data_IF_762914317402
#
_entry.id   IF_762914317402
#
_cell.length_a   1.000
_cell.length_b   1.000
_cell.length_c   1.000
_cell.angle_alpha   90.00
_cell.angle_beta   90.00
_cell.angle_gamma   90.00
#
_symmetry.space_group_name_H-M   'P 1'
#
loop_
_entity.id
_entity.type
_entity.pdbx_description
1 polymer ?
#
# COMPACT_ATOMS: atom_id res chain seq x y z
N UNK A 1 16.89 -25.36 -9.20
CA UNK A 1 15.70 -25.01 -9.20
C UNK A 1 15.28 -23.94 -9.00
N UNK A 2 15.45 -23.97 -7.73
CA UNK A 2 15.10 -22.88 -6.42
C UNK A 2 15.89 -21.49 -6.85
N UNK A 3 16.26 -21.04 -7.64
CA UNK A 3 17.03 -20.17 -7.96
C UNK A 3 15.82 -19.62 -9.34
N UNK A 4 15.50 -20.46 -10.04
CA UNK A 4 14.00 -19.90 -10.89
C UNK A 4 13.10 -19.66 -10.33
N UNK A 5 12.74 -20.27 -8.94
CA UNK A 5 11.37 -20.13 -8.65
C UNK A 5 11.66 -18.34 -7.71
N UNK A 6 12.55 -18.31 -7.13
CA UNK A 6 12.71 -17.05 -6.44
C UNK A 6 13.13 -15.88 -7.38
N UNK A 7 14.29 -16.22 -7.87
CA UNK A 7 14.06 -14.96 -9.13
C UNK A 7 12.83 -14.99 -10.77
N UNK A 8 11.53 -16.00 -10.50
CA UNK A 8 10.51 -15.69 -11.26
C UNK A 8 9.68 -15.76 -10.28
N UNK A 9 9.38 -15.42 -9.10
CA UNK A 9 8.48 -14.80 -7.27
C UNK A 9 8.97 -13.50 -7.35
N UNK A 10 9.92 -13.21 -7.30
CA UNK A 10 10.67 -11.60 -6.85
C UNK A 10 10.55 -10.47 -8.34
N UNK A 11 11.37 -11.24 -9.31
CA UNK A 11 12.10 -10.20 -10.35
C UNK A 11 10.47 -9.87 -10.90
N UNK A 12 9.61 -10.97 -11.39
CA UNK A 12 8.89 -10.68 -12.48
C UNK A 12 7.25 -10.01 -12.05
N UNK A 13 7.18 -10.10 -10.46
CA UNK A 13 6.16 -8.93 -9.96
C UNK A 13 6.81 -7.68 -10.08
N UNK A 14 8.03 -7.70 -9.13
CA UNK A 14 8.57 -6.21 -9.22
C UNK A 14 8.40 -5.60 -9.96
N UNK A 15 8.88 -5.78 -11.46
CA UNK A 15 9.13 -5.35 -12.81
C UNK A 15 7.16 -5.05 -13.47
N UNK A 16 6.82 -6.08 -13.01
CA UNK A 16 5.08 -6.26 -13.47
C UNK A 16 4.38 -4.76 -12.76
N UNK A 17 4.97 -4.70 -11.22
CA UNK A 17 4.23 -3.96 -10.72
C UNK A 17 4.79 -2.46 -11.42
N UNK A 18 6.38 -2.46 -11.23
CA UNK A 18 6.03 -0.95 -12.13
C UNK A 18 6.13 -0.28 -13.14
N UNK A 19 5.79 -1.77 -14.07
CA UNK A 19 5.15 -1.34 -15.39
C UNK A 19 3.68 -0.71 -15.51
N UNK A 20 3.08 -1.36 -14.47
CA UNK A 20 1.78 -1.15 -13.91
C UNK A 20 1.76 0.24 -13.59
N UNK A 21 2.19 0.67 -12.70
CA UNK A 21 2.25 1.71 -11.40
C UNK A 21 2.61 3.32 -12.40
N UNK A 22 3.45 2.91 -13.98
CA UNK A 22 4.09 4.09 -14.10
C UNK A 22 3.10 4.02 -15.49
N UNK A 23 2.24 3.41 -15.70
CA UNK A 23 1.05 3.02 -16.60
C UNK A 23 -0.20 4.36 -15.69
N UNK A 24 -0.31 3.80 -14.63
CA UNK A 24 -1.50 4.53 -14.07
C UNK A 24 -1.05 5.75 -14.07
N UNK A 25 -0.02 6.25 -13.43
CA UNK A 25 0.88 7.51 -13.25
C UNK A 25 0.64 8.33 -14.51
N UNK A 26 1.57 7.78 -15.35
CA UNK A 26 0.85 8.53 -16.71
C UNK A 26 -0.80 8.69 -17.35
N UNK A 27 -1.19 7.48 -17.27
CA UNK A 27 -2.83 7.86 -17.45
C UNK A 27 -3.33 8.87 -16.30
N UNK A 28 -2.94 8.39 -15.08
CA UNK A 28 -3.18 10.23 -14.18
C UNK A 28 -3.10 11.65 -14.75
N UNK A 29 -1.55 11.55 -14.86
CA UNK A 29 -1.19 12.63 -15.35
C UNK A 29 -1.66 13.29 -16.73
N UNK A 30 -2.07 12.55 -17.66
CA UNK A 30 -2.73 12.74 -18.96
C UNK A 30 -4.67 12.99 -19.03
N UNK A 31 -4.70 12.08 -18.03
CA UNK A 31 -6.35 12.82 -17.17
C UNK A 31 -6.97 13.81 -16.83
N UNK A 32 -5.29 14.59 -15.70
CA UNK A 32 -5.45 16.11 -15.13
C UNK A 32 -4.91 16.81 -16.12
N UNK A 33 -4.12 17.02 -17.02
CA UNK A 33 -3.54 17.73 -18.33
C UNK A 33 -5.69 17.83 -19.55
N UNK A 34 -5.88 16.79 -19.46
CA UNK A 34 -7.15 16.76 -20.37
C UNK A 34 -8.72 17.60 -19.74
N UNK A 35 -8.37 18.15 -18.21
CA UNK A 35 -9.93 18.83 -17.87
C UNK A 35 -9.52 19.99 -17.45
N UNK A 36 -8.22 20.02 -17.41
CA UNK A 36 -7.22 21.81 -17.18
C UNK A 36 -8.38 22.35 -18.59
N UNK A 37 -9.11 23.34 -18.30
CA UNK A 37 -9.84 24.03 -19.59
C UNK A 37 -8.90 24.80 -19.54
N UNK A 38 -8.66 25.18 -21.15
CA UNK A 38 -8.30 26.12 -21.98
C UNK A 38 -8.77 27.87 -21.44
N UNK A 39 -8.77 27.90 -20.16
CA UNK A 39 -9.53 28.94 -19.86
C UNK A 39 -8.56 30.37 -19.09
N UNK A 40 -8.31 31.37 -19.68
CA UNK A 40 -6.72 32.12 -18.72
C UNK A 40 -7.10 32.76 -17.51
N UNK A 41 -7.58 31.84 -16.95
CA UNK A 41 -8.07 32.89 -15.84
C UNK A 41 -8.59 32.26 -14.34
N UNK A 42 -8.36 30.96 -14.39
CA UNK A 42 -8.01 29.81 -12.99
C UNK A 42 -7.35 29.67 -12.32
N UNK A 43 -6.05 30.28 -11.77
CA UNK A 43 -5.23 29.47 -10.64
C UNK A 43 -5.82 28.82 -9.32
N UNK A 44 -6.97 29.05 -9.07
CA UNK A 44 -7.90 27.90 -8.10
C UNK A 44 -7.92 26.85 -8.20
N UNK A 45 -8.93 26.50 -9.33
CA UNK A 45 -9.21 25.10 -9.70
C UNK A 45 -7.93 23.66 -9.98
N UNK A 46 -6.53 24.60 -10.35
CA UNK A 46 -5.00 23.76 -10.68
C UNK A 46 -4.87 22.81 -9.44
N UNK A 47 -4.91 23.68 -8.32
CA UNK A 47 -4.35 22.97 -6.95
C UNK A 47 -5.00 21.65 -6.16
N UNK A 48 -6.04 21.62 -6.47
CA UNK A 48 -6.93 20.11 -5.67
C UNK A 48 -6.32 18.75 -6.20
N UNK A 49 -6.28 19.10 -7.89
CA UNK A 49 -5.83 17.39 -8.73
C UNK A 49 -4.24 17.19 -8.46
N UNK A 50 -3.45 18.50 -8.76
CA UNK A 50 -2.02 17.81 -8.50
C UNK A 50 -2.21 17.35 -7.28
N UNK A 51 -2.46 17.95 -5.81
CA UNK A 51 -2.25 17.19 -4.20
C UNK A 51 -2.96 15.84 -4.47
N UNK A 52 -4.01 15.49 -5.15
CA UNK A 52 -4.47 14.19 -5.28
C UNK A 52 -3.55 13.07 -6.20
N UNK A 53 -2.70 13.53 -6.99
CA UNK A 53 -1.93 13.45 -7.97
C UNK A 53 -1.13 12.62 -6.91
N UNK A 54 -0.27 13.64 -6.69
CA UNK A 54 0.92 13.74 -5.59
C UNK A 54 1.02 12.98 -4.60
N UNK A 55 -0.22 13.02 -3.89
CA UNK A 55 -0.70 11.72 -3.13
C UNK A 55 -0.57 10.15 -3.25
N UNK A 56 -1.01 9.95 -4.62
CA UNK A 56 -1.30 8.65 -5.20
C UNK A 56 0.35 8.37 -5.54
N UNK A 57 0.86 9.10 -6.47
CA UNK A 57 2.38 8.99 -6.47
C UNK A 57 3.19 8.59 -5.62
N UNK A 58 3.13 9.37 -4.42
CA UNK A 58 3.53 9.01 -3.00
C UNK A 58 3.34 7.35 -2.23
N UNK A 59 1.80 7.49 -2.10
CA UNK A 59 1.62 6.09 -2.05
C UNK A 59 2.27 5.15 -3.21
N UNK A 60 2.38 5.07 -4.03
CA UNK A 60 2.67 4.03 -5.34
C UNK A 60 4.54 3.73 -4.96
N UNK A 61 5.10 5.02 -4.94
CA UNK A 61 6.69 5.21 -5.03
C UNK A 61 6.81 4.27 -2.80
N UNK A 62 5.95 4.39 -2.30
CA UNK A 62 6.07 3.66 -0.90
C UNK A 62 5.96 2.57 -0.80
N UNK A 63 4.86 2.23 -1.50
CA UNK A 63 4.65 0.62 -1.92
C UNK A 63 5.86 0.04 -2.46
N UNK A 64 6.25 0.70 -3.43
CA UNK A 64 6.93 -0.04 -4.20
C UNK A 64 9.01 0.41 -3.21
N UNK A 65 9.50 0.96 -2.54
CA UNK A 65 9.99 1.17 -1.54
C UNK A 65 9.96 -0.16 -0.86
N UNK A 66 8.93 -0.21 -0.27
CA UNK A 66 8.72 -1.47 0.70
C UNK A 66 9.23 -2.92 0.36
N UNK A 67 8.36 -2.85 -0.85
CA UNK A 67 8.55 -4.48 -1.90
C UNK A 67 9.96 -4.48 -1.79
N UNK A 68 10.80 -3.33 -3.05
CA UNK A 68 12.61 -3.43 -2.68
C UNK A 68 13.02 -4.06 -1.37
N UNK A 69 12.65 -3.33 -0.68
CA UNK A 69 13.14 -2.96 0.93
C UNK A 69 13.31 -4.76 1.46
N UNK A 70 11.98 -5.04 1.62
CA UNK A 70 11.45 -6.58 1.33
C UNK A 70 12.01 -7.71 0.69
N UNK A 71 12.52 -7.50 -0.33
CA UNK A 71 13.40 -8.34 -1.48
C UNK A 71 15.06 -8.23 -1.39
N UNK A 72 15.47 -6.74 -0.57
CA UNK A 72 16.98 -6.86 -1.26
C UNK A 72 17.39 -8.00 -0.10
N UNK A 73 17.01 -8.98 0.77
CA UNK A 73 17.26 -9.95 1.70
C UNK A 73 17.30 -11.17 0.63
N UNK A 74 16.10 -11.08 0.09
CA UNK A 74 16.19 -12.60 -0.84
C UNK A 74 17.17 -11.89 -2.21
N UNK A 75 17.48 -11.21 -2.45
CA UNK A 75 18.75 -10.82 -3.45
C UNK A 75 19.80 -11.05 -3.13
N UNK A 76 20.46 -11.35 -1.85
CA UNK A 76 21.43 -11.43 -1.10
C UNK A 76 21.65 -12.94 -1.20
N UNK A 77 20.28 -13.98 -1.02
CA UNK A 77 20.62 -14.91 -1.19
C UNK A 77 20.63 -15.53 -2.45
N UNK A 78 19.96 -14.76 -3.63
CA UNK A 78 20.25 -15.33 -4.83
C UNK A 78 21.95 -14.85 -4.99
N UNK A 79 22.34 -14.08 -4.97
CA UNK A 79 23.81 -13.79 -5.37
C UNK A 79 24.70 -14.51 -4.32
N UNK A 80 24.35 -14.88 -3.58
CA UNK A 80 24.91 -15.65 -2.46
C UNK A 80 25.38 -17.34 -3.80
N UNK A 81 23.98 -17.69 -3.79
CA UNK A 81 24.12 -19.00 -4.66
C UNK A 81 24.40 -19.26 -5.89
N UNK A 82 25.44 -17.68 -7.06
CA UNK A 82 25.41 -17.29 -8.30
C UNK A 82 27.01 -17.12 -7.72
N UNK A 83 27.75 -16.98 -6.76
CA UNK A 83 28.92 -16.77 -6.36
C UNK A 83 29.42 -17.79 -5.77
N UNK A 84 28.84 -18.91 -5.12
CA UNK A 84 29.38 -20.10 -4.27
C UNK A 84 28.19 -21.29 -4.73
N UNK A 85 28.36 -21.55 -5.75
CA UNK A 85 27.21 -22.89 -6.44
C UNK A 85 27.09 -23.87 -5.83
N UNK A 86 28.06 -24.03 -4.94
CA UNK A 86 28.43 -25.78 -4.26
C UNK A 86 28.19 -25.34 -2.68
N UNK A 87 27.92 -23.94 -2.07
CA UNK A 87 27.51 -24.45 -0.77
C UNK A 87 26.05 -23.68 -0.47
N UNK A 88 25.55 -24.22 0.20
CA UNK A 88 24.17 -23.71 0.90
C UNK A 88 24.47 -22.26 1.16
N UNK A 89 23.69 -21.54 1.13
CA UNK A 89 23.45 -20.10 2.08
C UNK A 89 23.70 -20.62 3.49
N UNK A 90 24.07 -19.70 4.11
CA UNK A 90 24.23 -19.93 5.99
C UNK A 90 22.54 -19.61 6.06
N UNK A 91 22.23 -20.27 7.11
CA UNK A 91 20.96 -20.61 7.46
C UNK A 91 20.22 -19.03 8.12
N UNK A 92 21.05 -18.35 8.92
CA UNK A 92 21.20 -16.79 9.40
C UNK A 92 20.64 -16.10 8.05
N UNK A 93 20.72 -16.29 7.05
CA UNK A 93 20.40 -15.58 5.82
C UNK A 93 19.31 -16.11 5.62
N UNK A 94 18.28 -17.15 5.46
CA UNK A 94 17.17 -17.51 5.37
C UNK A 94 16.25 -16.50 6.53
N UNK A 95 16.59 -16.63 7.65
CA UNK A 95 16.11 -16.23 8.65
C UNK A 95 15.55 -14.63 8.80
N UNK A 96 17.20 -13.98 8.05
CA UNK A 96 17.08 -12.54 7.96
C UNK A 96 16.06 -12.39 7.07
N UNK A 97 16.17 -12.60 5.64
CA UNK A 97 15.04 -12.55 4.90
C UNK A 97 13.26 -12.77 5.63
N UNK A 98 13.75 -14.01 6.13
CA UNK A 98 11.69 -14.54 6.52
C UNK A 98 11.27 -12.81 7.40
N UNK A 99 12.39 -12.89 8.25
CA UNK A 99 12.10 -12.15 9.38
C UNK A 99 11.74 -9.73 8.65
N UNK A 100 12.89 -9.83 7.70
CA UNK A 100 12.58 -8.27 6.95
C UNK A 100 11.39 -8.54 6.04
N UNK A 101 10.49 -9.61 5.34
CA UNK A 101 9.33 -9.50 4.40
C UNK A 101 8.18 -9.10 6.14
N UNK A 102 8.34 -10.28 6.43
CA UNK A 102 7.25 -9.73 8.04
C UNK A 102 7.63 -8.37 8.72
N UNK A 103 8.61 -7.88 8.66
CA UNK A 103 8.78 -6.50 9.39
C UNK A 103 8.33 -5.55 8.29
N UNK A 104 9.08 -5.65 6.82
CA UNK A 104 8.29 -4.70 6.32
C UNK A 104 6.87 -4.52 5.83
N UNK A 105 6.30 -5.62 5.42
CA UNK A 105 4.93 -6.14 5.11
C UNK A 105 4.13 -4.91 6.32
N UNK A 106 4.47 -5.53 7.74
CA UNK A 106 4.01 -4.84 9.02
C UNK A 106 4.00 -3.26 8.86
N UNK A 107 4.90 -2.53 8.71
CA UNK A 107 5.37 -1.39 8.89
C UNK A 107 4.58 -0.93 7.41
N UNK A 108 4.43 -1.41 6.23
CA UNK A 108 3.46 -0.98 5.03
C UNK A 108 2.32 -1.09 5.33
N UNK A 109 1.58 -2.00 5.79
CA UNK A 109 0.21 -1.91 6.41
C UNK A 109 -0.24 -0.67 7.54
N UNK A 110 1.05 -1.09 8.55
CA UNK A 110 0.51 0.54 9.32
C UNK A 110 0.64 1.50 8.80
N UNK A 111 1.54 2.07 7.17
CA UNK A 111 1.90 3.36 6.61
C UNK A 111 0.62 3.42 6.09
N UNK A 112 0.30 2.23 5.17
CA UNK A 112 -0.60 2.27 4.23
C UNK A 112 -2.14 3.03 5.42
N UNK A 113 -2.54 2.15 6.41
CA UNK A 113 -3.18 2.81 7.07
C UNK A 113 -3.65 4.06 7.38
N UNK A 114 -2.38 4.46 8.16
CA UNK A 114 -2.06 6.06 8.13
C UNK A 114 -2.10 6.91 7.01
N UNK A 115 -1.80 6.45 5.86
CA UNK A 115 -1.52 7.68 4.68
C UNK A 115 -3.22 7.74 4.32
N UNK A 116 -3.91 6.65 4.08
CA UNK A 116 -5.36 6.96 3.84
C UNK A 116 -6.42 6.79 4.91
N UNK A 117 -6.57 8.41 4.70
CA UNK A 117 -7.79 9.01 5.69
C UNK A 117 -8.98 8.13 5.66
N UNK A 118 -9.52 7.98 4.44
CA UNK A 118 -10.85 7.55 4.60
C UNK A 118 -11.21 6.51 4.85
N UNK A 119 -9.76 5.35 4.97
CA UNK A 119 -9.62 3.83 5.45
C UNK A 119 -9.87 4.13 7.30
N UNK A 120 -8.73 4.82 7.55
CA UNK A 120 -9.16 5.39 9.29
C UNK A 120 -10.03 6.02 9.73
N UNK A 121 -10.48 6.96 9.17
CA UNK A 121 -11.58 7.60 9.19
C UNK A 121 -13.06 6.35 9.38
N UNK A 122 -13.36 5.46 8.12
CA UNK A 122 -14.38 4.37 8.65
C UNK A 122 -14.31 3.59 9.57
N UNK A 123 -12.81 2.97 9.90
CA UNK A 123 -12.46 2.31 10.87
C UNK A 123 -12.32 2.99 12.09
N UNK A 124 -12.21 4.34 12.34
CA UNK A 124 -12.15 4.43 14.05
C UNK A 124 -13.61 5.36 13.65
N UNK A 125 -13.96 5.73 12.96
CA UNK A 125 -15.94 6.30 12.99
C UNK A 125 -16.58 4.77 13.30
N UNK A 126 -16.14 3.93 12.51
CA UNK A 126 -17.73 2.64 13.71
C UNK A 126 -17.07 1.97 14.40
N UNK A 127 -16.17 1.99 14.84
CA UNK A 127 -15.90 1.60 16.47
C UNK A 127 -16.44 3.33 17.26
N UNK A 128 -16.89 4.12 17.16
CA UNK A 128 -17.60 5.07 17.44
C UNK A 128 -19.02 5.16 17.52
N UNK A 129 -19.82 3.98 16.61
CA UNK A 129 -21.05 4.40 16.26
C UNK A 129 -21.53 2.91 16.96
N UNK A 130 -21.52 2.28 17.56
CA UNK A 130 -21.70 1.22 18.42
C UNK A 130 -21.31 1.89 20.71
N UNK A 131 -22.24 2.92 20.74
CA UNK A 131 -23.05 2.01 21.57
C UNK A 131 -24.36 3.44 21.80
N UNK A 132 -25.01 4.19 20.11
CA UNK A 132 -26.14 4.82 20.46
C UNK A 132 -27.49 4.06 20.08
N UNK A 133 -27.23 3.47 18.97
CA UNK A 133 -28.76 2.90 18.19
C UNK A 133 -29.35 1.62 19.35
N UNK A 134 -27.91 0.66 20.29
CA UNK A 134 -28.77 0.23 21.26
C UNK A 134 -29.65 0.85 22.63
N UNK A 135 -29.01 1.64 22.74
CA UNK A 135 -29.82 2.40 24.07
C UNK A 135 -31.25 3.54 23.69
N UNK A 136 -31.23 3.63 22.41
CA UNK A 136 -32.36 4.45 21.85
C UNK A 136 -34.12 3.00 21.43
N UNK A 137 -33.01 2.06 21.21
CA UNK A 137 -33.85 0.72 21.11
C UNK A 137 -34.30 -0.08 22.65
N UNK A 138 -33.41 0.46 22.94
CA UNK A 138 -34.24 -0.10 24.76
C UNK A 138 -34.92 0.49 25.32
N UNK A 139 -34.76 1.46 24.96
CA UNK A 139 -35.70 3.29 25.56
C UNK A 139 -37.36 3.02 25.16
N UNK A 140 -36.64 2.77 23.77
CA UNK A 140 -37.89 3.19 22.78
C UNK A 140 -38.98 1.45 23.31
N UNK A 141 -38.36 0.20 23.66
CA UNK A 141 -39.41 -1.01 23.85
C UNK A 141 -39.71 -0.76 25.64
N UNK A 142 -38.41 -0.22 26.35
CA UNK A 142 -39.05 0.59 27.44
C UNK A 142 -40.21 0.99 27.68
N UNK A 143 -40.79 2.34 26.95
CA UNK A 143 -42.04 2.90 26.47
C UNK A 143 -43.12 2.25 26.32
N UNK A 144 -43.17 0.93 25.38
CA UNK A 144 -43.79 0.24 24.51
C UNK A 144 -44.75 -0.64 25.82
N UNK A 145 -43.65 -1.15 26.96
CA UNK A 145 -44.21 -1.67 27.62
C UNK A 145 -44.97 -0.75 29.04
N UNK A 146 -44.95 0.24 29.10
CA UNK A 146 -45.41 1.48 29.77
C UNK A 146 -46.82 1.75 29.39
N UNK A 147 -47.38 0.98 28.21
CA UNK A 147 -48.65 1.86 27.93
C UNK A 147 -49.75 0.69 27.61
#
# INVERSE_FOLDING_TARGET
MSIYAITIAFIVPLNSSIIIYSIIFYHARKSSQRIAPSTSNIMTTRIPYARREMKLAQNMIMIEAFYAAAGAPLLILILWQGIQVKSPPPESFYLLSMNSIVLFTNVMIIMLFYTNKQVKDIALNRQRVEPVSTVNRQQQMLQVIEH
#
